data_IF_298409322079
#
_entry.id   IF_298409322079
#
_cell.length_a   1.000
_cell.length_b   1.000
_cell.length_c   1.000
_cell.angle_alpha   90.00
_cell.angle_beta   90.00
_cell.angle_gamma   90.00
#
_symmetry.space_group_name_H-M   'P 1'
#
loop_
_entity.id
_entity.type
_entity.pdbx_description
1 polymer ?
#
# COMPACT_ATOMS: atom_id res chain seq x y z
N UNK A 1 -5.79 1.55 -1.34
CA UNK A 1 -5.58 2.75 -1.17
C UNK A 1 -4.16 3.33 -0.95
N UNK A 2 -3.98 4.81 -1.90
CA UNK A 2 -2.50 5.13 -2.08
C UNK A 2 -2.84 6.97 -1.87
N UNK A 3 -1.48 7.48 -1.86
CA UNK A 3 -1.67 9.02 -2.24
C UNK A 3 -1.42 9.22 -3.63
N UNK A 4 -2.79 10.17 -4.07
CA UNK A 4 -2.93 10.62 -5.16
C UNK A 4 -4.08 11.48 -5.38
N UNK A 5 -4.98 11.50 -6.43
CA UNK A 5 -4.39 10.72 -7.72
C UNK A 5 -3.32 11.80 -8.69
N UNK A 6 -2.89 13.06 -7.83
CA UNK A 6 -1.92 13.77 -8.72
C UNK A 6 -0.41 13.48 -8.36
N UNK A 7 -0.23 12.36 -7.44
CA UNK A 7 0.93 12.01 -7.29
C UNK A 7 1.43 10.75 -8.05
N UNK A 8 2.40 11.07 -9.10
CA UNK A 8 2.72 10.24 -9.50
C UNK A 8 3.38 8.70 -8.91
N UNK A 9 3.93 8.63 -7.84
CA UNK A 9 4.17 7.69 -7.07
C UNK A 9 3.25 6.59 -6.65
N UNK A 10 2.56 7.48 -5.61
CA UNK A 10 1.09 7.06 -5.44
C UNK A 10 0.04 6.32 -6.51
N UNK A 11 0.70 6.80 -7.48
CA UNK A 11 -0.48 6.15 -8.70
C UNK A 11 -0.06 4.88 -9.07
N UNK A 12 1.68 4.93 -9.41
CA UNK A 12 2.53 3.90 -9.96
C UNK A 12 2.07 2.39 -8.90
N UNK A 13 2.44 2.95 -7.45
CA UNK A 13 2.12 1.80 -6.77
C UNK A 13 0.77 1.41 -6.25
N UNK A 14 -0.34 1.88 -6.96
CA UNK A 14 -1.65 1.72 -6.97
C UNK A 14 -1.87 0.32 -7.95
N UNK A 15 -1.16 0.82 -9.05
CA UNK A 15 -1.03 0.13 -10.66
C UNK A 15 -0.20 -0.80 -10.05
N UNK A 16 1.06 -1.35 -9.86
CA UNK A 16 1.38 -2.55 -9.18
C UNK A 16 0.48 -3.49 -8.41
N UNK A 17 0.15 -2.78 -7.61
CA UNK A 17 -0.79 -3.74 -6.53
C UNK A 17 -1.51 -4.15 -7.76
N UNK A 18 -2.36 -3.10 -8.46
CA UNK A 18 -3.78 -3.95 -9.30
C UNK A 18 -3.57 -4.99 -10.24
N UNK A 19 -1.86 -4.57 -11.08
CA UNK A 19 -1.54 -5.70 -11.66
C UNK A 19 -1.60 -7.40 -11.29
N UNK A 20 -0.83 -6.95 -10.10
CA UNK A 20 -0.28 -8.07 -9.17
C UNK A 20 -1.54 -9.14 -8.67
N UNK A 21 -3.14 -8.35 -8.71
CA UNK A 21 -4.13 -8.85 -8.28
C UNK A 21 -5.28 -9.62 -9.69
N UNK A 22 -4.58 -8.63 -10.95
CA UNK A 22 -5.10 -9.29 -11.90
C UNK A 22 -5.75 -10.51 -12.22
N UNK A 23 -7.19 -10.38 -12.21
CA UNK A 23 -7.41 -12.61 -12.77
C UNK A 23 -7.48 -13.21 -11.65
N UNK A 24 -7.40 -12.47 -10.26
CA UNK A 24 -7.56 -13.16 -8.99
C UNK A 24 -8.15 -12.64 -7.75
N UNK A 25 -8.37 -10.92 -7.96
CA UNK A 25 -9.29 -10.45 -7.09
C UNK A 25 -10.01 -9.26 -7.78
N UNK A 26 -11.20 -8.73 -7.71
CA UNK A 26 -11.94 -7.40 -7.84
C UNK A 26 -10.93 -6.43 -7.46
N UNK A 27 -10.33 -5.22 -8.24
CA UNK A 27 -9.37 -4.18 -7.42
C UNK A 27 -9.97 -2.98 -7.48
N UNK A 28 -10.52 -2.61 -6.32
CA UNK A 28 -11.11 -1.46 -6.06
C UNK A 28 -10.25 -0.49 -5.62
N UNK A 29 -9.39 0.75 -6.05
CA UNK A 29 -8.44 2.00 -5.58
C UNK A 29 -9.15 2.87 -5.41
N UNK A 30 -8.94 3.38 -4.35
CA UNK A 30 -9.05 5.06 -3.70
C UNK A 30 -7.68 5.83 -3.34
N UNK A 31 -7.66 6.93 -3.59
CA UNK A 31 -7.03 7.51 -3.93
C UNK A 31 -7.38 8.77 -2.68
N UNK A 32 -6.50 9.35 -1.64
CA UNK A 32 -6.57 10.07 -0.64
C UNK A 32 -5.68 11.30 -0.30
N UNK A 33 -5.75 12.39 -0.35
CA UNK A 33 -4.76 13.56 0.54
C UNK A 33 -4.58 12.94 1.73
N UNK A 34 -3.53 13.78 2.38
CA UNK A 34 -2.89 13.28 3.95
C UNK A 34 -4.42 14.33 4.61
N UNK A 35 -5.49 15.21 3.91
CA UNK A 35 -6.34 15.66 5.15
C UNK A 35 -7.11 14.46 4.90
N UNK A 36 -7.33 13.38 3.81
CA UNK A 36 -8.89 12.88 4.03
C UNK A 36 -8.86 11.42 4.22
N UNK A 37 -7.14 11.01 4.26
CA UNK A 37 -6.60 9.37 4.35
C UNK A 37 -7.24 8.61 5.66
N UNK A 38 -7.14 9.41 7.14
CA UNK A 38 -7.95 9.18 8.06
C UNK A 38 -10.11 8.72 7.81
N UNK A 39 -10.61 9.82 7.61
CA UNK A 39 -11.69 9.90 7.06
C UNK A 39 -11.99 8.42 6.25
N UNK A 40 -11.11 8.53 4.74
CA UNK A 40 -11.06 7.58 4.93
C UNK A 40 -11.23 5.89 4.59
N UNK A 41 -9.87 5.81 5.36
CA UNK A 41 -9.74 4.72 6.01
C UNK A 41 -10.83 4.07 6.76
N UNK A 42 -11.40 5.23 7.73
CA UNK A 42 -12.32 4.87 8.50
C UNK A 42 -13.58 4.95 8.04
N UNK A 43 -13.89 5.12 7.17
CA UNK A 43 -15.05 4.98 5.68
C UNK A 43 -15.08 3.68 5.23
N UNK A 44 -14.29 2.37 5.42
CA UNK A 44 -13.96 1.10 4.81
C UNK A 44 -14.73 0.24 5.51
N UNK A 45 -15.91 -0.23 4.87
CA UNK A 45 -16.34 -1.59 5.44
C UNK A 45 -16.20 -2.45 4.57
N UNK A 46 -15.62 -3.47 4.50
CA UNK A 46 -15.11 -5.07 3.80
C UNK A 46 -16.59 -5.66 4.10
N UNK A 47 -17.13 -6.19 2.70
CA UNK A 47 -18.23 -7.02 3.00
C UNK A 47 -17.95 -8.42 4.03
N UNK A 48 -18.50 -8.63 4.72
CA UNK A 48 -19.08 -9.82 5.62
C UNK A 48 -18.53 -11.19 4.69
N UNK A 49 -18.10 -12.33 5.58
CA UNK A 49 -17.80 -13.73 4.65
C UNK A 49 -17.12 -13.62 3.32
N UNK A 50 -16.36 -12.63 3.12
CA UNK A 50 -14.91 -12.57 2.09
C UNK A 50 -13.92 -12.02 2.41
N UNK A 51 -12.93 -12.90 1.73
CA UNK A 51 -11.59 -12.82 2.14
C UNK A 51 -11.31 -11.21 1.48
N UNK A 52 -10.63 -10.72 2.13
CA UNK A 52 -10.08 -8.74 1.72
C UNK A 52 -9.00 -8.52 2.21
N UNK A 53 -7.95 -8.13 1.40
CA UNK A 53 -7.18 -7.50 1.39
C UNK A 53 -7.01 -6.00 1.43
N UNK A 54 -6.84 -5.10 2.66
CA UNK A 54 -5.96 -3.69 2.17
C UNK A 54 -4.70 -3.54 1.87
N UNK A 55 -4.44 -2.78 1.37
CA UNK A 55 -3.18 -2.19 0.81
C UNK A 55 -3.40 -0.87 1.06
N UNK A 56 -2.32 -0.49 2.00
CA UNK A 56 -1.81 1.26 1.87
C UNK A 56 -0.64 1.36 1.51
N UNK A 57 -0.54 2.34 0.75
CA UNK A 57 0.71 2.26 -0.15
C UNK A 57 1.12 4.29 -0.26
N UNK A 58 2.26 4.57 -0.33
CA UNK A 58 2.80 5.80 -0.73
C UNK A 58 1.79 7.08 0.41
N UNK A 59 1.79 6.40 1.60
CA UNK A 59 0.52 7.65 2.70
C UNK A 59 0.28 6.66 3.71
N UNK A 60 0.24 7.57 4.92
CA UNK A 60 0.13 7.34 6.20
C UNK A 60 -0.78 8.36 6.57
N UNK A 61 -1.81 7.58 8.01
CA UNK A 61 -2.56 8.30 8.73
C UNK A 61 -2.10 8.72 9.94
N UNK A 62 -2.81 9.97 10.30
CA UNK A 62 -2.42 10.29 12.21
C UNK A 62 -3.45 9.97 13.52
N UNK A 63 -4.56 9.69 13.11
CA UNK A 63 -5.59 9.46 14.01
C UNK A 63 -5.31 8.45 15.04
N UNK A 64 -5.41 8.23 15.83
CA UNK A 64 -5.59 7.00 17.24
C UNK A 64 -6.58 6.17 16.64
N UNK A 65 -7.80 6.97 16.07
CA UNK A 65 -9.11 6.22 15.86
C UNK A 65 -8.98 5.59 14.56
N UNK A 66 -8.03 5.86 13.93
CA UNK A 66 -8.04 4.67 12.59
C UNK A 66 -7.28 3.91 12.48
N UNK A 67 -6.31 3.86 13.65
CA UNK A 67 -5.48 2.58 14.35
C UNK A 67 -6.51 1.87 14.71
N UNK A 68 -7.27 1.81 15.74
CA UNK A 68 -8.33 1.25 16.53
C UNK A 68 -9.38 0.59 15.52
N UNK A 69 -10.11 1.31 14.35
CA UNK A 69 -10.62 0.86 13.43
C UNK A 69 -10.09 -0.61 12.50
N UNK A 70 -8.21 -0.14 11.84
CA UNK A 70 -8.09 -0.40 10.70
C UNK A 70 -7.79 -2.26 12.11
N UNK A 71 -7.44 -1.81 13.23
CA UNK A 71 -6.94 -2.94 14.17
C UNK A 71 -8.41 -3.64 13.98
N UNK A 72 -9.73 -3.37 14.82
CA UNK A 72 -11.41 -4.04 14.50
C UNK A 72 -10.95 -5.03 12.86
N UNK A 73 -10.63 -4.38 11.72
CA UNK A 73 -10.65 -5.13 10.57
C UNK A 73 -9.93 -6.29 10.42
N UNK A 74 -8.39 -5.50 10.88
CA UNK A 74 -7.99 -7.20 10.80
C UNK A 74 -7.99 -8.08 11.81
N UNK A 75 -8.78 -7.70 12.86
CA UNK A 75 -9.28 -8.68 13.83
C UNK A 75 -10.50 -9.69 13.30
N UNK A 76 -11.44 -8.92 12.40
CA UNK A 76 -11.93 -9.48 11.71
C UNK A 76 -11.85 -10.50 10.36
N UNK A 77 -10.52 -10.04 10.08
CA UNK A 77 -9.98 -11.41 9.01
C UNK A 77 -9.22 -10.49 8.16
N UNK A 78 -9.61 -9.27 7.68
CA UNK A 78 -8.79 -8.39 6.62
C UNK A 78 -7.45 -8.64 7.04
N UNK A 79 -6.61 -8.80 6.01
CA UNK A 79 -5.42 -8.83 5.61
C UNK A 79 -4.97 -7.11 5.53
N UNK A 80 -4.29 -6.67 6.26
CA UNK A 80 -3.80 -5.11 6.13
C UNK A 80 -2.43 -5.39 5.39
N UNK A 81 -1.51 -4.69 4.46
CA UNK A 81 -0.46 -4.87 3.87
C UNK A 81 -0.04 -2.61 4.01
N UNK A 82 1.05 -2.97 4.47
CA UNK A 82 1.22 -1.38 4.37
C UNK A 82 2.48 -0.97 3.78
N UNK A 83 3.07 -0.07 2.98
CA UNK A 83 4.35 0.24 2.41
C UNK A 83 4.07 1.47 2.12
N UNK A 84 5.52 2.01 2.96
CA UNK A 84 5.47 3.88 2.79
C UNK A 84 6.93 4.18 3.09
N UNK A 85 7.46 5.26 2.29
CA UNK A 85 8.65 5.80 2.59
C UNK A 85 9.16 7.17 3.35
N UNK A 86 8.12 7.70 3.75
CA UNK A 86 7.98 8.67 4.63
C UNK A 86 8.66 8.63 5.84
N UNK A 87 9.48 9.62 5.78
CA UNK A 87 10.19 9.54 7.53
C UNK A 87 9.41 9.42 8.47
N UNK A 88 8.25 10.59 8.42
CA UNK A 88 7.50 10.99 9.81
C UNK A 88 6.47 9.35 9.84
N UNK A 89 6.29 9.07 8.91
CA UNK A 89 6.01 8.46 9.63
C UNK A 89 6.37 6.49 9.84
N UNK A 90 7.82 6.16 9.03
CA UNK A 90 9.06 5.49 9.96
C UNK A 90 9.10 5.84 11.41
N UNK A 91 9.23 6.91 11.44
CA UNK A 91 9.29 7.67 12.85
C UNK A 91 8.53 7.01 13.98
N UNK A 92 6.92 7.51 13.59
CA UNK A 92 5.88 7.31 14.06
C UNK A 92 5.67 5.71 14.23
N UNK A 93 6.02 4.50 13.53
CA UNK A 93 5.96 3.41 13.52
C UNK A 93 7.19 2.89 14.33
N UNK A 94 8.46 3.06 14.44
CA UNK A 94 9.63 2.79 15.57
C UNK A 94 9.54 3.13 16.90
N UNK A 95 8.60 4.54 16.95
CA UNK A 95 7.95 5.13 17.99
C UNK A 95 6.98 3.88 18.67
N UNK A 96 6.41 3.10 18.04
CA UNK A 96 5.38 2.17 18.86
C UNK A 96 3.65 3.42 18.99
N UNK A 97 4.06 4.09 17.94
CA UNK A 97 2.58 5.05 17.68
C UNK A 97 1.91 4.63 16.29
N UNK A 98 1.89 3.53 16.29
CA UNK A 98 1.09 2.57 14.87
C UNK A 98 0.54 1.38 16.04
N UNK A 99 -0.60 1.07 16.08
CA UNK A 99 -0.59 0.24 16.55
C UNK A 99 -1.85 -0.52 15.71
N UNK A 100 -1.59 -1.30 14.66
CA UNK A 100 -2.19 -1.91 13.65
C UNK A 100 -1.51 -3.13 13.36
N UNK A 101 -2.26 -4.39 13.53
CA UNK A 101 -1.89 -5.90 13.27
C UNK A 101 -1.51 -6.05 11.42
N UNK A 102 -0.10 -5.63 10.93
CA UNK A 102 -0.38 -6.06 9.54
C UNK A 102 0.47 -7.68 9.15
N UNK A 103 -0.76 -7.77 7.85
CA UNK A 103 -0.32 -8.63 7.24
C UNK A 103 1.18 -9.19 7.25
N UNK A 104 2.00 -7.75 6.29
CA UNK A 104 3.16 -7.49 5.90
C UNK A 104 3.27 -6.01 6.17
N UNK A 105 4.48 -5.74 6.04
CA UNK A 105 4.95 -4.05 5.76
C UNK A 105 6.23 -3.50 5.15
N UNK A 106 6.40 -2.80 4.92
CA UNK A 106 7.45 -2.62 3.91
C UNK A 106 7.89 -0.65 4.24
N UNK A 107 8.59 -0.37 5.29
CA UNK A 107 8.88 0.70 5.69
C UNK A 107 10.16 1.01 5.39
N UNK A 108 10.46 1.99 4.26
CA UNK A 108 12.40 1.75 3.74
C UNK A 108 12.04 3.61 3.18
N UNK A 109 13.21 4.66 3.54
CA UNK A 109 13.49 5.67 2.29
C UNK A 109 14.55 5.29 1.30
N UNK A 110 14.57 4.04 1.45
CA UNK A 110 15.52 3.62 0.02
C UNK A 110 15.15 4.25 -1.62
N UNK A 111 13.83 4.15 -1.23
CA UNK A 111 13.24 3.80 -2.81
C UNK A 111 11.73 4.32 -2.34
N UNK A 112 11.02 5.10 -3.66
CA UNK A 112 9.83 5.69 -3.86
C UNK A 112 8.78 4.57 -3.41
N UNK A 113 7.45 4.76 -2.93
CA UNK A 113 6.58 3.45 -2.51
C UNK A 113 6.25 2.85 -3.92
N UNK A 114 6.22 3.30 -4.99
CA UNK A 114 5.91 2.77 -5.97
C UNK A 114 6.94 1.58 -6.42
N UNK A 115 8.54 1.98 -6.12
CA UNK A 115 9.65 0.54 -6.19
C UNK A 115 9.27 -0.48 -5.02
N UNK A 116 9.41 0.55 -3.75
CA UNK A 116 9.15 -0.68 -2.66
C UNK A 116 8.17 -1.38 -2.75
N UNK A 117 6.62 -1.20 -3.39
CA UNK A 117 5.57 -2.44 -3.85
C UNK A 117 5.45 -3.10 -4.79
N UNK A 118 6.86 -2.56 -5.85
CA UNK A 118 7.26 -3.55 -7.09
C UNK A 118 7.99 -4.58 -6.85
N UNK A 119 8.97 -4.21 -6.13
CA UNK A 119 10.45 -4.89 -5.26
C UNK A 119 9.30 -5.76 -4.48
N UNK A 120 8.79 -5.42 -3.43
CA UNK A 120 7.80 -6.43 -2.78
C UNK A 120 6.86 -7.62 -3.75
N UNK A 121 6.62 -7.18 -4.43
CA UNK A 121 5.48 -7.98 -4.88
C UNK A 121 6.15 -8.98 -5.62
N UNK A 122 7.39 -8.79 -6.78
CA UNK A 122 8.10 -9.36 -7.14
C UNK A 122 9.05 -10.81 -6.63
N UNK A 123 9.17 -10.26 -5.46
CA UNK A 123 9.55 -11.37 -4.70
C UNK A 123 8.39 -11.88 -4.49
N UNK A 124 7.22 -11.82 -4.23
CA UNK A 124 6.55 -12.66 -3.79
C UNK A 124 6.24 -13.31 -4.62
N UNK A 125 5.78 -12.79 -5.93
CA UNK A 125 5.47 -13.83 -7.02
C UNK A 125 6.23 -14.86 -7.38
N UNK A 126 7.76 -14.21 -7.39
CA UNK A 126 9.10 -15.57 -7.32
C UNK A 126 8.39 -16.96 -6.38
N UNK A 127 8.82 -16.27 -5.36
CA UNK A 127 8.50 -17.48 -3.91
C UNK A 127 7.11 -18.11 -4.01
N UNK A 128 5.92 -17.35 -4.47
CA UNK A 128 5.02 -18.20 -5.03
C UNK A 128 4.93 -19.28 -6.60
N UNK A 129 5.94 -19.11 -7.05
CA UNK A 129 6.41 -19.59 -8.46
C UNK A 129 5.68 -19.08 -9.37
N UNK A 130 4.89 -18.10 -9.38
CA UNK A 130 4.25 -17.54 -10.26
C UNK A 130 4.80 -16.30 -11.78
N UNK A 131 4.15 -16.45 -12.36
CA UNK A 131 5.04 -15.80 -13.70
C UNK A 131 3.97 -15.07 -14.11
N UNK A 132 3.85 -13.39 -14.28
CA UNK A 132 2.65 -12.55 -13.95
C UNK A 132 3.52 -11.27 -15.28
N UNK A 133 4.04 -11.77 -16.84
CA UNK A 133 4.46 -10.69 -17.66
C UNK A 133 3.75 -9.58 -17.57
N UNK A 134 2.59 -9.32 -17.64
CA UNK A 134 2.25 -7.90 -17.27
C UNK A 134 2.60 -7.21 -15.82
N UNK A 135 2.65 -7.64 -14.68
CA UNK A 135 3.08 -7.00 -14.00
C UNK A 135 4.44 -6.62 -13.95
N UNK A 136 5.52 -7.62 -14.79
CA UNK A 136 7.11 -7.37 -15.15
C UNK A 136 7.41 -6.20 -16.09
N UNK A 137 6.04 -6.13 -17.03
CA UNK A 137 6.54 -5.10 -18.28
C UNK A 137 5.97 -3.48 -17.20
N UNK A 138 5.72 -3.82 -16.05
CA UNK A 138 5.54 -1.97 -15.35
C UNK A 138 7.14 -1.75 -14.89
N UNK A 139 8.44 -2.47 -14.86
CA UNK A 139 9.39 -1.95 -14.30
C UNK A 139 9.88 -0.59 -14.83
N UNK A 140 9.62 -0.64 -16.28
CA UNK A 140 10.58 0.81 -16.66
C UNK A 140 9.17 1.92 -15.91
N UNK A 141 8.08 2.10 -15.72
CA UNK A 141 6.93 2.62 -15.19
C UNK A 141 7.19 3.05 -14.02
N UNK A 142 7.26 1.74 -12.91
CA UNK A 142 8.42 1.92 -11.89
C UNK A 142 9.05 2.30 -11.28
N UNK A 143 10.57 2.55 -12.47
CA UNK A 143 11.75 3.05 -12.26
C UNK A 143 11.64 4.77 -12.32
N UNK A 144 10.54 5.22 -13.36
CA UNK A 144 10.60 6.41 -14.02
C UNK A 144 9.66 7.17 -12.56
N UNK A 145 8.83 6.49 -12.08
CA UNK A 145 8.29 6.84 -10.89
C UNK A 145 8.92 6.99 -9.33
N UNK A 146 9.86 6.39 -9.48
CA UNK A 146 11.11 6.00 -8.51
C UNK A 146 11.87 7.60 -8.85
N UNK A 147 12.32 7.67 -10.14
CA UNK A 147 13.22 8.57 -10.71
C UNK A 147 12.48 9.61 -10.47
N UNK A 148 11.56 10.20 -10.53
CA UNK A 148 10.50 11.53 -10.33
C UNK A 148 10.16 12.01 -8.79
N UNK A 149 10.00 10.61 -8.15
CA UNK A 149 9.62 10.91 -6.50
C UNK A 149 11.21 11.39 -5.80
N UNK A 150 12.35 11.19 -6.42
CA UNK A 150 13.55 11.84 -5.91
C UNK A 150 14.48 12.21 -6.40
N UNK A 151 14.16 12.70 -7.57
CA UNK A 151 14.61 14.07 -8.57
C UNK A 151 15.84 12.90 -8.51
N UNK A 152 15.92 12.58 -9.52
CA UNK A 152 16.97 11.64 -10.18
C UNK A 152 17.25 11.94 -11.49
#
# INVERSE_FOLDING_TARGET
MSHGPHCLDGVAAAVAVARYQAGRADVQTRFASNSEVDAVLRGLAPAPGRDHELWITDISWREPETDAHLTRLARAGLRIYWVDHHRSALERFRAGQVNVPFADLVLSEEYAASRLVYDYLARRLEAEGRNEPRFAALGRLIEMADDNDRWL
#
